data_IF_456333754387
#
_entry.id   IF_456333754387
#
_cell.length_a   1.000
_cell.length_b   1.000
_cell.length_c   1.000
_cell.angle_alpha   90.00
_cell.angle_beta   90.00
_cell.angle_gamma   90.00
#
_symmetry.space_group_name_H-M   'P 1'
#
loop_
_entity.id
_entity.type
_entity.pdbx_description
1 polymer ?
#
# COMPACT_ATOMS: atom_id res chain seq x y z
N UNK A 1 -10.63 5.22 10.57
CA UNK A 1 -9.25 5.58 10.83
C UNK A 1 -8.78 6.19 9.88
N UNK A 2 -7.81 6.81 9.84
CA UNK A 2 -7.24 7.75 9.25
C UNK A 2 -6.40 7.47 8.82
N UNK A 3 -5.75 7.62 7.54
CA UNK A 3 -4.30 7.11 6.99
C UNK A 3 -3.05 7.54 7.78
N UNK A 4 -2.29 6.98 7.81
CA UNK A 4 -0.91 7.74 8.22
C UNK A 4 -0.17 8.97 7.67
N UNK A 5 0.17 10.09 8.44
CA UNK A 5 0.61 10.85 7.08
C UNK A 5 1.94 10.99 7.29
N UNK A 6 2.28 10.73 5.98
CA UNK A 6 3.96 10.97 5.30
C UNK A 6 4.57 12.07 5.99
N UNK A 7 5.70 11.86 6.50
CA UNK A 7 6.34 13.43 6.92
C UNK A 7 6.51 14.02 6.02
N UNK A 8 6.85 15.82 6.39
CA UNK A 8 6.76 16.14 5.03
C UNK A 8 7.96 16.71 4.09
N UNK A 9 8.58 16.23 5.24
CA UNK A 9 10.40 16.14 4.34
C UNK A 9 10.79 15.23 3.50
N UNK A 10 9.68 13.66 3.80
CA UNK A 10 10.14 12.29 3.05
C UNK A 10 9.87 12.95 1.32
N UNK A 11 10.58 12.36 0.58
CA UNK A 11 10.56 12.17 -0.92
C UNK A 11 10.19 10.72 -1.18
N UNK A 12 9.45 11.01 -2.43
CA UNK A 12 9.22 9.37 -3.31
C UNK A 12 11.01 9.07 -4.22
N UNK A 13 11.06 8.04 -2.96
CA UNK A 13 12.29 7.19 -3.88
C UNK A 13 12.46 6.36 -5.45
N UNK A 14 11.04 6.02 -5.55
CA UNK A 14 10.58 4.70 -6.32
C UNK A 14 8.99 4.58 -6.43
N UNK A 15 8.68 5.03 -8.27
CA UNK A 15 7.01 4.43 -8.50
C UNK A 15 7.70 3.21 -8.74
N UNK A 16 6.32 2.42 -9.16
CA UNK A 16 5.85 1.46 -9.88
C UNK A 16 5.01 1.95 -11.07
N UNK A 17 4.75 0.92 -11.98
CA UNK A 17 4.60 1.33 -12.87
C UNK A 17 2.74 0.74 -12.82
N UNK A 18 1.77 0.69 -13.34
CA UNK A 18 0.49 0.81 -13.22
C UNK A 18 0.33 -0.93 -12.97
N UNK A 19 -0.45 -1.57 -11.95
CA UNK A 19 -1.01 -2.69 -11.83
C UNK A 19 -2.15 -2.95 -12.03
N UNK A 20 -2.72 -3.97 -12.43
CA UNK A 20 -3.68 -4.78 -12.93
C UNK A 20 -4.22 -6.17 -12.36
N UNK A 21 -5.72 -6.40 -11.82
CA UNK A 21 -5.74 -8.08 -11.89
C UNK A 21 -4.41 -8.96 -12.74
N UNK A 22 -4.37 -8.54 -13.76
CA UNK A 22 -3.42 -9.34 -15.12
C UNK A 22 -1.97 -9.44 -14.47
N UNK A 23 -1.47 -8.17 -13.90
CA UNK A 23 -0.15 -8.17 -14.06
C UNK A 23 0.77 -8.02 -12.61
N UNK A 24 -0.34 -7.81 -11.49
CA UNK A 24 0.26 -7.55 -9.74
C UNK A 24 0.82 -8.14 -9.83
N UNK A 25 2.09 -7.78 -9.27
CA UNK A 25 2.86 -8.68 -8.55
C UNK A 25 2.19 -9.57 -7.74
N UNK A 26 2.27 -11.06 -7.32
CA UNK A 26 1.83 -11.98 -6.34
C UNK A 26 1.57 -11.40 -4.92
N UNK A 27 3.06 -11.00 -4.68
CA UNK A 27 3.39 -10.89 -3.42
C UNK A 27 2.64 -9.58 -2.38
N UNK A 28 2.29 -8.74 -3.55
CA UNK A 28 1.49 -7.86 -2.65
C UNK A 28 -0.23 -8.33 -2.67
N UNK A 29 -0.59 -9.22 -3.05
CA UNK A 29 -1.45 -10.01 -2.70
C UNK A 29 -1.88 -10.80 -1.28
N UNK A 30 -0.32 -11.15 -1.04
CA UNK A 30 0.17 -12.05 -0.08
C UNK A 30 0.33 -11.19 1.45
N UNK A 31 0.76 -11.45 2.55
CA UNK A 31 1.03 -11.05 3.15
C UNK A 31 2.61 -10.57 3.10
N UNK A 32 3.00 -9.05 3.24
CA UNK A 32 4.06 -8.17 3.00
C UNK A 32 4.31 -6.91 3.80
N UNK A 33 5.29 -6.33 3.95
CA UNK A 33 5.68 -5.23 4.22
C UNK A 33 6.35 -4.06 3.32
N UNK A 34 6.63 -2.78 4.02
CA UNK A 34 7.92 -2.32 3.11
C UNK A 34 8.84 -2.03 4.50
N UNK A 35 10.13 -1.80 3.59
CA UNK A 35 11.38 -1.50 4.58
C UNK A 35 11.40 -0.60 5.38
N UNK A 36 12.41 -1.10 6.84
CA UNK A 36 12.51 0.25 7.69
C UNK A 36 12.62 0.77 6.40
N UNK A 37 12.09 2.59 7.30
CA UNK A 37 11.95 3.90 7.03
C UNK A 37 11.74 3.87 5.55
N UNK A 38 11.24 3.16 5.49
CA UNK A 38 10.18 3.29 4.18
C UNK A 38 8.46 3.43 3.44
N UNK A 39 7.63 3.99 3.46
CA UNK A 39 6.72 4.60 3.45
C UNK A 39 6.16 4.11 2.23
N UNK A 40 4.63 3.18 2.13
CA UNK A 40 4.19 3.25 0.86
C UNK A 40 3.07 3.84 0.22
N UNK A 41 2.36 4.42 -0.41
CA UNK A 41 1.37 5.06 -0.66
C UNK A 41 0.76 4.05 -1.65
N UNK A 42 0.00 3.81 -1.98
CA UNK A 42 -1.16 3.11 -3.03
C UNK A 42 -1.94 4.05 -3.37
N UNK A 43 -2.07 4.07 -4.27
CA UNK A 43 -3.22 5.20 -5.04
C UNK A 43 -3.69 4.67 -6.42
N UNK A 44 -5.15 4.55 -6.17
CA UNK A 44 -6.08 3.60 -7.43
C UNK A 44 -6.66 4.71 -8.15
N UNK A 45 -5.94 4.33 -9.33
CA UNK A 45 -6.80 5.24 -10.79
C UNK A 45 -8.32 4.49 -11.52
N UNK A 46 -8.32 3.74 -11.30
CA UNK A 46 -9.67 3.35 -11.42
C UNK A 46 -9.98 1.83 -10.65
N UNK A 47 -11.25 1.86 -10.82
CA UNK A 47 -11.94 0.49 -9.69
C UNK A 47 -11.40 0.75 -8.31
N UNK A 48 -11.31 -0.19 -7.45
CA UNK A 48 -10.95 -0.31 -6.22
C UNK A 48 -9.94 -1.16 -5.42
N UNK A 49 -9.44 -0.78 -4.76
CA UNK A 49 -8.12 -1.64 -4.14
C UNK A 49 -8.85 -1.91 -2.61
N UNK A 50 -8.79 -3.07 -2.18
CA UNK A 50 -9.28 -3.51 -0.76
C UNK A 50 -8.05 -3.67 0.46
N UNK A 51 -7.43 -2.56 1.39
CA UNK A 51 -6.43 -2.89 1.84
C UNK A 51 -6.81 -3.81 3.28
N UNK A 52 -5.60 -4.72 3.78
CA UNK A 52 -5.93 -5.49 5.00
C UNK A 52 -5.01 -5.02 5.49
N UNK A 53 -4.48 -4.77 7.06
CA UNK A 53 -3.55 -4.53 7.53
C UNK A 53 -3.72 -5.49 8.73
N UNK A 54 -2.19 -5.92 9.42
CA UNK A 54 -2.57 -6.65 10.18
C UNK A 54 -1.20 -6.35 11.55
N UNK A 55 -1.03 -6.96 12.86
CA UNK A 55 -0.50 -6.83 13.98
C UNK A 55 0.80 -7.38 13.33
N UNK A 56 1.40 -8.14 12.49
CA UNK A 56 2.35 -8.86 12.66
C UNK A 56 2.23 -9.86 11.56
N UNK A 57 2.93 -10.42 11.21
CA UNK A 57 3.47 -11.27 10.16
C UNK A 57 2.46 -12.73 10.25
N UNK A 58 2.00 -13.27 11.38
CA UNK A 58 1.19 -14.62 11.74
C UNK A 58 0.14 -14.53 11.82
N UNK A 59 -0.46 -12.77 12.14
CA UNK A 59 -1.95 -12.65 12.35
C UNK A 59 -2.58 -13.36 10.98
N UNK A 60 -3.85 -14.34 11.79
CA UNK A 60 -4.43 -14.71 10.62
C UNK A 60 -5.72 -13.60 10.41
N UNK A 61 -6.06 -12.86 11.34
CA UNK A 61 -7.09 -11.49 11.16
C UNK A 61 -6.85 -10.68 11.15
N UNK A 62 -7.53 -9.34 10.22
CA UNK A 62 -6.78 -8.07 9.83
C UNK A 62 -7.25 -7.17 10.99
N UNK A 63 -6.12 -6.35 11.80
CA UNK A 63 -6.94 -5.18 12.89
C UNK A 63 -7.43 -4.13 11.68
N UNK A 64 -7.13 -3.78 10.57
CA UNK A 64 -7.32 -2.81 9.91
C UNK A 64 -7.98 -3.24 8.34
N UNK A 65 -9.34 -2.67 8.07
CA UNK A 65 -9.87 -2.69 6.68
C UNK A 65 -9.84 -1.39 5.81
N UNK A 66 -9.72 -1.42 4.93
CA UNK A 66 -9.79 0.10 4.25
C UNK A 66 -10.25 -0.18 2.71
N UNK A 67 -10.91 0.61 2.14
CA UNK A 67 -11.50 0.24 0.78
C UNK A 67 -11.03 1.72 0.31
N UNK A 68 -10.19 1.50 -0.79
CA UNK A 68 -9.77 2.84 -1.84
C UNK A 68 -10.51 2.64 -3.06
N UNK A 69 -11.27 3.96 -3.27
CA UNK A 69 -11.82 3.95 -4.51
C UNK A 69 -10.49 4.82 -5.59
N UNK A 70 -11.04 4.57 -6.99
CA UNK A 70 -10.76 5.48 -8.03
C UNK A 70 -10.43 6.93 -6.89
N UNK A 71 -9.24 7.84 -7.69
CA UNK A 71 -8.88 9.43 -7.00
C UNK A 71 -8.66 9.71 -5.20
N UNK A 72 -8.39 8.23 -4.37
CA UNK A 72 -8.17 7.98 -3.16
C UNK A 72 -6.60 7.12 -3.35
N UNK A 73 -5.85 7.10 -2.03
CA UNK A 73 -5.14 6.74 -1.60
C UNK A 73 -5.28 6.54 -0.39
N UNK A 74 -4.01 5.25 0.16
CA UNK A 74 -4.09 5.23 1.71
C UNK A 74 -2.17 4.78 1.23
N UNK A 75 -2.51 4.98 2.53
CA UNK A 75 -0.44 4.61 3.29
C UNK A 75 0.00 3.49 4.28
N UNK A 76 1.07 3.01 3.78
CA UNK A 76 1.28 1.52 4.61
C UNK A 76 2.42 2.13 5.44
N UNK A 77 2.53 2.01 6.54
CA UNK A 77 3.74 2.68 7.55
C UNK A 77 5.04 1.87 7.07
N UNK A 78 6.53 2.41 7.29
CA UNK A 78 7.25 1.22 7.70
C UNK A 78 7.21 -0.35 8.30
N UNK A 79 7.21 -1.30 7.83
CA UNK A 79 7.55 -2.35 8.14
C UNK A 79 5.95 -2.89 8.71
N UNK A 80 5.16 -2.05 8.57
CA UNK A 80 3.55 -2.60 8.88
C UNK A 80 2.96 -3.76 8.26
N UNK A 81 2.38 -4.32 8.28
CA UNK A 81 2.16 -5.99 7.59
C UNK A 81 0.87 -5.51 7.31
N UNK A 82 0.64 -6.12 6.08
CA UNK A 82 -0.62 -5.39 5.15
C UNK A 82 -0.43 -6.94 3.95
N UNK A 83 -1.90 -6.73 3.28
CA UNK A 83 -1.76 -7.11 1.75
C UNK A 83 -3.04 -6.31 1.36
N UNK A 84 -3.31 -6.79 -0.29
CA UNK A 84 -4.55 -6.00 -0.83
C UNK A 84 -5.57 -7.09 -1.55
N UNK A 85 -6.63 -6.66 -1.48
CA UNK A 85 -7.40 -7.74 -2.92
C UNK A 85 -7.81 -6.30 -4.12
N UNK A 86 -8.16 -6.71 -5.24
CA UNK A 86 -8.30 -5.73 -6.58
C UNK A 86 -10.30 -6.21 -6.59
N UNK A 87 -10.37 -5.16 -6.99
CA UNK A 87 -11.95 -5.09 -7.98
C UNK A 87 -11.43 -5.56 -9.48
N UNK A 88 -12.08 -5.85 -9.82
CA UNK A 88 -12.35 -6.79 -11.84
C UNK A 88 -11.25 -5.85 -12.38
N UNK A 89 -12.17 -4.70 -12.23
CA UNK A 89 -11.08 -3.26 -13.00
C UNK A 89 -10.75 -2.55 -12.18
N UNK A 90 -9.56 -2.86 -11.26
CA UNK A 90 -8.79 -2.13 -10.49
C UNK A 90 -7.36 -1.41 -11.20
N UNK A 91 -7.11 -0.42 -11.10
CA UNK A 91 -5.63 0.12 -11.77
C UNK A 91 -5.37 0.80 -10.81
N UNK A 92 -4.17 0.38 -10.53
CA UNK A 92 -3.24 1.57 -9.37
C UNK A 92 -1.59 1.53 -9.45
N UNK A 93 -1.19 1.93 -8.92
CA UNK A 93 0.38 2.47 -8.45
C UNK A 93 1.00 2.91 -6.77
N UNK A 94 2.17 2.24 -6.60
CA UNK A 94 2.57 2.36 -5.60
C UNK A 94 4.00 3.63 -5.61
N UNK A 95 3.74 4.39 -4.77
CA UNK A 95 5.31 5.61 -4.76
C UNK A 95 5.59 4.63 -3.23
N UNK A 96 6.83 4.66 -3.30
CA UNK A 96 8.04 4.33 -1.45
C UNK A 96 8.56 5.64 -1.68
N UNK A 97 8.25 6.00 -0.22
CA UNK A 97 8.66 7.77 0.24
C UNK A 97 9.98 7.14 1.15
N UNK A 98 10.92 7.68 1.80
CA UNK A 98 12.02 8.13 2.23
C UNK A 98 12.34 8.61 2.78
N UNK A 99 13.08 9.39 4.00
CA UNK A 99 13.98 10.36 4.26
C UNK A 99 14.99 10.31 3.24
N UNK A 100 15.44 11.30 2.68
CA UNK A 100 16.27 11.07 1.81
C UNK A 100 17.91 11.07 2.62
N UNK A 101 18.11 11.20 3.67
CA UNK A 101 19.11 11.42 4.89
C UNK A 101 19.72 10.48 5.64
N UNK A 102 18.72 8.92 5.18
CA UNK A 102 19.60 7.34 5.42
C UNK A 102 20.45 6.98 4.25
#
# INVERSE_FOLDING_TARGET
MSHKRIPANWTIQRSTAFFTKENVPSALLKHHNTARGVFGQLCVMEGTVTYFGFANEQAMEHEVKVVINAGQFATSPPQYWHRIELSDNAQFNINFWSDKSQ
#
